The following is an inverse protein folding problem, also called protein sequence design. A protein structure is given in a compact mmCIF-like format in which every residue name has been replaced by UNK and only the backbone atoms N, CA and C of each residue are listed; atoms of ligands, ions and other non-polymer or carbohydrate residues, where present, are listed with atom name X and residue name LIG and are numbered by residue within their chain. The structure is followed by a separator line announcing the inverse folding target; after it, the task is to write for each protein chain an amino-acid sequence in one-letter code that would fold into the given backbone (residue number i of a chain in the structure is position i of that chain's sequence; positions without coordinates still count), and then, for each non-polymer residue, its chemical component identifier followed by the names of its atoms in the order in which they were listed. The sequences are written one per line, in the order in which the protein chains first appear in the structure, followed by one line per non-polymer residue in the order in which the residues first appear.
data_IF_199136694684
#
_entry.id   IF_199136694684
#
_cell.length_a   1.000
_cell.length_b   1.000
_cell.length_c   1.000
_cell.angle_alpha   90.00
_cell.angle_beta   90.00
_cell.angle_gamma   90.00
#
_symmetry.space_group_name_H-M   'P 1'
#
loop_
_entity.id
_entity.type
_entity.pdbx_description
1 polymer ?
#
# COMPACT_ATOMS: atom_id res chain seq x y z
N UNK A 1 2.46 -22.15 -0.19
CA UNK A 1 1.62 -21.03 0.17
C UNK A 1 2.24 -19.88 -1.11
N UNK A 2 0.99 -19.52 -1.84
CA UNK A 2 1.55 -18.57 -3.02
C UNK A 2 1.18 -16.95 -2.44
N UNK A 3 1.94 -16.93 -1.79
CA UNK A 3 2.26 -14.97 -1.19
C UNK A 3 3.00 -13.95 -1.97
N UNK A 4 3.33 -14.57 -3.00
CA UNK A 4 4.09 -13.90 -4.27
C UNK A 4 3.34 -13.72 -5.29
N UNK A 5 2.27 -14.14 -5.84
CA UNK A 5 1.72 -14.26 -7.22
C UNK A 5 0.02 -13.50 -6.65
N UNK A 6 0.19 -12.19 -7.69
CA UNK A 6 -0.85 -11.62 -7.13
C UNK A 6 -2.40 -12.08 -6.82
N UNK A 7 -2.50 -12.81 -7.99
CA UNK A 7 -3.64 -13.26 -7.38
C UNK A 7 -5.16 -12.25 -8.25
N UNK A 8 -4.63 -11.44 -8.32
CA UNK A 8 -5.69 -10.49 -8.52
C UNK A 8 -6.98 -10.59 -8.79
N UNK A 9 -8.14 -10.04 -8.68
CA UNK A 9 -9.10 -10.42 -9.86
C UNK A 9 -9.46 -9.31 -10.58
N UNK A 10 -10.21 -9.61 -11.73
CA UNK A 10 -10.20 -8.73 -12.96
C UNK A 10 -10.25 -7.00 -12.50
N UNK A 11 -10.03 -6.44 -13.40
CA UNK A 11 -9.85 -4.56 -12.73
C UNK A 11 -10.89 -4.66 -12.52
N UNK A 12 -11.78 -4.41 -13.08
CA UNK A 12 -13.28 -3.86 -12.47
C UNK A 12 -13.94 -4.84 -11.52
N UNK A 13 -13.47 -5.68 -11.03
CA UNK A 13 -14.71 -6.45 -9.89
C UNK A 13 -13.48 -5.50 -8.42
N UNK A 14 -11.92 -5.17 -8.85
CA UNK A 14 -11.54 -4.86 -7.95
C UNK A 14 -11.94 -3.49 -7.37
N UNK A 15 -11.74 -2.91 -8.93
CA UNK A 15 -12.27 -1.14 -8.60
C UNK A 15 -13.38 -1.22 -7.42
N UNK A 16 -14.37 -2.08 -7.83
CA UNK A 16 -15.41 -1.77 -7.11
C UNK A 16 -15.14 -1.66 -5.72
N UNK A 17 -14.26 -2.03 -5.33
CA UNK A 17 -14.37 -2.60 -3.45
C UNK A 17 -13.75 -1.02 -2.70
N UNK A 18 -13.38 -0.21 -3.78
CA UNK A 18 -12.37 1.04 -2.94
C UNK A 18 -13.22 2.19 -3.93
N UNK A 19 -13.51 3.23 -3.29
CA UNK A 19 -13.17 4.70 -3.37
C UNK A 19 -12.37 5.08 -3.04
N UNK A 20 -10.79 4.58 -4.00
CA UNK A 20 -9.78 5.34 -3.35
C UNK A 20 -9.57 6.28 -3.11
N UNK A 21 -9.87 7.56 -4.21
CA UNK A 21 -9.15 8.99 -3.74
C UNK A 21 -9.97 9.23 -2.64
N UNK A 22 -11.12 9.51 -2.07
CA UNK A 22 -11.57 9.32 -0.98
C UNK A 22 -11.05 8.70 0.72
N UNK A 23 -10.35 7.63 0.45
CA UNK A 23 -9.75 6.66 1.19
C UNK A 23 -8.57 7.27 1.63
N UNK A 24 -7.81 8.06 -0.01
CA UNK A 24 -6.13 8.25 0.85
C UNK A 24 -6.45 9.96 1.28
N UNK A 25 -7.74 10.67 0.91
CA UNK A 25 -7.79 11.84 1.60
C UNK A 25 -8.00 11.23 3.09
N UNK A 26 -8.55 10.09 3.54
CA UNK A 26 -8.76 9.74 5.08
C UNK A 26 -7.40 9.54 5.84
N UNK A 27 -6.39 8.49 4.83
CA UNK A 27 -5.41 7.97 5.21
C UNK A 27 -4.33 8.98 5.41
N UNK A 28 -4.17 10.28 4.32
CA UNK A 28 -3.36 11.46 4.32
C UNK A 28 -3.61 12.84 4.87
N UNK A 29 -4.48 12.49 5.98
CA UNK A 29 -5.65 13.67 6.65
C UNK A 29 -5.68 15.01 6.09
N UNK A 30 -5.71 14.50 4.40
CA UNK A 30 -6.52 15.61 3.63
C UNK A 30 -4.98 16.32 3.28
N UNK A 31 -3.41 16.26 3.38
CA UNK A 31 -2.73 16.45 3.22
C UNK A 31 -2.04 16.15 2.22
N UNK A 32 -0.83 16.93 1.31
CA UNK A 32 -0.16 16.15 0.53
C UNK A 32 0.75 15.60 0.99
N UNK A 33 1.82 14.65 0.07
CA UNK A 33 2.87 13.87 1.09
C UNK A 33 4.21 14.85 0.12
N UNK A 34 4.39 15.40 0.93
CA UNK A 34 5.73 16.58 0.63
C UNK A 34 7.28 15.43 0.55
N UNK A 35 7.81 15.10 -0.41
CA UNK A 35 8.41 14.53 -0.70
C UNK A 35 7.95 13.21 -1.53
N UNK A 36 9.30 12.30 -1.67
CA UNK A 36 8.80 11.07 -2.93
C UNK A 36 7.97 10.46 -1.49
N UNK A 37 7.79 9.04 -2.51
CA UNK A 37 6.47 8.42 -1.66
C UNK A 37 6.85 7.14 -2.78
N UNK A 38 6.43 5.77 -2.19
CA UNK A 38 6.41 4.57 -2.04
C UNK A 38 5.02 3.69 -2.05
N UNK A 39 5.21 2.73 -3.11
CA UNK A 39 3.75 1.86 -2.76
C UNK A 39 4.30 0.23 -3.07
N UNK A 40 4.29 -0.38 -2.12
CA UNK A 40 4.64 -1.47 -2.49
C UNK A 40 3.52 -2.84 -2.64
N UNK A 41 3.36 -3.54 -4.00
CA UNK A 41 2.09 -4.31 -4.56
C UNK A 41 1.33 -2.91 -5.23
N UNK A 42 1.81 -2.18 -6.52
CA UNK A 42 0.91 -1.02 -7.20
C UNK A 42 -0.39 -1.66 -7.80
N UNK A 43 -0.38 -2.61 -8.11
CA UNK A 43 -1.57 -3.77 -8.93
C UNK A 43 -1.93 -2.91 -10.13
N UNK A 44 -3.13 -2.97 -10.86
CA UNK A 44 -3.41 -2.05 -11.15
C UNK A 44 -3.42 -0.36 -11.14
N UNK A 45 -2.90 0.18 -9.84
CA UNK A 45 -2.46 1.59 -10.20
C UNK A 45 -3.55 2.01 -8.96
N UNK A 46 -4.49 1.58 -8.70
CA UNK A 46 -5.55 2.25 -7.92
C UNK A 46 -5.64 3.17 -6.89
N UNK A 47 -4.34 2.61 -6.12
CA UNK A 47 -4.28 3.70 -4.80
C UNK A 47 -2.78 4.21 -5.64
N UNK A 48 -2.17 4.29 -6.48
CA UNK A 48 -1.25 4.58 -7.17
C UNK A 48 -1.16 6.38 -7.77
N UNK A 49 -2.05 5.99 -8.33
CA UNK A 49 -2.78 7.02 -9.42
C UNK A 49 -3.22 8.26 -8.39
N UNK A 50 -4.32 8.31 -7.73
CA UNK A 50 -5.13 9.15 -6.55
C UNK A 50 -3.46 9.29 -5.68
N UNK A 51 -2.68 8.65 -4.92
CA UNK A 51 -1.58 8.97 -4.23
C UNK A 51 -0.55 9.54 -5.22
N UNK A 52 -0.11 9.45 -6.21
CA UNK A 52 0.73 10.12 -7.02
C UNK A 52 0.76 11.45 -7.35
N UNK A 53 -1.25 11.99 -7.63
CA UNK A 53 -1.67 13.06 -7.60
C UNK A 53 -1.73 14.83 -6.13
N UNK A 54 -1.52 13.22 -5.16
CA UNK A 54 -1.52 14.10 -3.73
C UNK A 54 0.26 14.02 -3.39
N UNK A 55 1.36 13.48 -4.05
CA UNK A 55 2.29 13.42 -3.71
C UNK A 55 3.28 14.22 -4.60
N UNK A 56 4.11 15.58 -3.90
CA UNK A 56 5.00 16.69 -4.58
C UNK A 56 6.16 15.97 -5.13
N UNK A 57 6.98 14.97 -4.29
CA UNK A 57 7.60 14.05 -5.33
C UNK A 57 7.66 12.79 -6.05
N UNK A 58 8.75 11.92 -6.77
CA UNK A 58 8.54 11.19 -7.24
C UNK A 58 7.45 9.85 -6.27
N UNK A 59 6.94 8.88 -6.90
CA UNK A 59 6.30 8.06 -6.48
C UNK A 59 6.17 6.51 -7.16
N UNK A 60 7.13 5.85 -6.20
CA UNK A 60 7.64 4.50 -6.45
C UNK A 60 6.72 3.52 -6.57
N UNK A 61 6.02 2.81 -7.88
CA UNK A 61 5.12 2.03 -7.53
C UNK A 61 5.71 0.72 -7.93
N UNK A 62 6.00 -0.32 -6.99
CA UNK A 62 6.62 -1.59 -6.96
C UNK A 62 5.58 -2.40 -6.99
N UNK A 63 5.79 -3.74 -8.19
CA UNK A 63 5.10 -4.81 -7.94
C UNK A 63 5.92 -5.99 -8.29
N UNK A 64 5.76 -7.27 -8.16
CA UNK A 64 6.59 -8.39 -8.22
C UNK A 64 5.99 -8.95 -10.16
N UNK A 65 4.79 -8.10 -10.41
CA UNK A 65 4.30 -8.68 -11.80
C UNK A 65 4.89 -7.54 -12.83
N UNK A 66 5.23 -7.94 -13.57
CA UNK A 66 5.37 -6.97 -14.91
C UNK A 66 4.32 -6.89 -15.45
N UNK A 67 3.38 -7.55 -16.07
CA UNK A 67 1.80 -6.96 -16.00
C UNK A 67 1.60 -5.75 -15.50
N UNK A 68 0.93 -5.98 -14.00
CA UNK A 68 0.72 -4.77 -13.49
C UNK A 68 0.85 -3.49 -13.23
N UNK A 69 3.02 -3.65 -13.20
CA UNK A 69 4.21 -2.34 -13.68
C UNK A 69 3.14 -1.48 -14.79
N UNK A 70 3.18 -2.39 -15.91
CA UNK A 70 3.16 -2.05 -17.04
C UNK A 70 1.66 -1.35 -17.38
N UNK A 71 0.17 -1.44 -16.92
CA UNK A 71 -0.88 -1.36 -16.92
C UNK A 71 -1.10 0.08 -15.84
N UNK A 72 -0.19 0.04 -14.45
CA UNK A 72 -0.11 1.28 -13.77
C UNK A 72 0.65 2.45 -14.40
N UNK A 73 2.06 2.16 -15.16
CA UNK A 73 2.38 3.26 -16.20
C UNK A 73 2.34 3.69 -16.85
N UNK A 74 0.96 3.03 -17.50
CA UNK A 74 -0.13 3.38 -18.90
C UNK A 74 -0.72 4.18 -18.92
N UNK A 75 -1.80 3.99 -17.11
CA UNK A 75 -2.73 4.82 -16.98
C UNK A 75 -2.06 5.81 -16.19
N UNK A 76 -0.52 6.02 -15.68
CA UNK A 76 -0.15 7.28 -15.20
C UNK A 76 0.41 8.32 -16.15
N UNK A 77 0.77 7.52 -17.74
CA UNK A 77 0.41 8.22 -18.98
C UNK A 77 -0.33 9.24 -19.26
N UNK A 78 -1.90 8.41 -19.40
CA UNK A 78 -2.88 8.47 -20.10
C UNK A 78 -3.18 9.93 -19.14
N UNK A 79 -3.06 9.99 -17.88
CA UNK A 79 -3.55 11.33 -16.75
C UNK A 79 -2.11 12.05 -16.62
N UNK A 80 -1.01 12.42 -17.68
CA UNK A 80 0.34 12.85 -17.79
C UNK A 80 0.62 13.24 -16.48
N UNK A 81 0.75 12.20 -15.60
CA UNK A 81 1.45 12.11 -14.48
C UNK A 81 3.04 11.77 -14.81
N UNK A 82 3.66 12.71 -14.47
CA UNK A 82 5.34 12.72 -14.93
C UNK A 82 6.32 12.51 -13.16
N UNK A 83 5.70 12.13 -11.86
CA UNK A 83 6.07 11.57 -10.88
C UNK A 83 5.87 10.77 -10.82
N UNK A 84 5.16 9.65 -11.61
CA UNK A 84 5.15 8.33 -11.47
C UNK A 84 6.18 7.40 -11.99
N UNK A 85 7.25 6.35 -11.10
CA UNK A 85 8.08 5.53 -11.28
C UNK A 85 7.90 4.33 -11.30
N UNK A 86 7.29 3.07 -12.33
CA UNK A 86 7.04 1.98 -12.01
C UNK A 86 7.77 0.68 -12.07
N UNK A 87 8.09 -0.22 -11.08
CA UNK A 87 9.27 -1.48 -11.06
C UNK A 87 9.00 -2.82 -10.67
N UNK A 88 9.56 -3.48 -11.61
CA UNK A 88 9.04 -4.91 -11.73
C UNK A 88 9.99 -4.59 -10.57
N UNK A 89 9.51 -5.73 -9.45
CA UNK A 89 10.52 -5.91 -8.04
C UNK A 89 9.65 -6.76 -6.97
N UNK A 90 10.65 -7.78 -6.73
CA UNK A 90 10.48 -8.43 -5.47
C UNK A 90 10.95 -7.89 -4.18
N UNK A 91 9.81 -7.24 -3.88
CA UNK A 91 10.72 -6.44 -2.74
C UNK A 91 10.62 -6.95 -1.36
N UNK A 92 10.04 -8.57 -1.26
CA UNK A 92 10.09 -9.27 -0.24
C UNK A 92 11.49 -9.57 0.01
N UNK A 93 11.74 -10.18 -1.38
CA UNK A 93 13.65 -11.04 -1.13
C UNK A 93 14.24 -9.91 -1.38
N UNK A 94 14.39 -8.74 -2.12
CA UNK A 94 15.66 -8.38 -2.82
C UNK A 94 15.52 -7.06 -2.31
N UNK A 95 14.46 -6.47 -1.16
CA UNK A 95 13.63 -4.79 -0.52
C UNK A 95 13.31 -4.32 -2.15
N UNK A 96 13.14 -2.67 -1.44
CA UNK A 96 12.36 -2.17 -2.96
C UNK A 96 13.65 -1.39 -3.52
N UNK A 97 14.69 -2.08 -3.01
CA UNK A 97 15.88 -0.83 -3.89
C UNK A 97 15.97 0.31 -3.60
N UNK A 98 15.32 1.23 -2.89
CA UNK A 98 15.31 2.99 -2.38
C UNK A 98 16.21 3.15 -1.37
N UNK A 99 17.14 4.22 -1.21
CA UNK A 99 17.75 4.65 -0.13
C UNK A 99 16.76 4.68 1.07
N UNK A 100 17.84 4.19 2.04
CA UNK A 100 17.05 4.51 3.49
C UNK A 100 17.13 5.71 3.69
N UNK A 101 15.67 6.26 4.41
CA UNK A 101 15.26 7.20 4.89
C UNK A 101 14.77 8.54 3.64
N UNK A 102 14.12 7.82 2.50
CA UNK A 102 14.54 8.81 1.16
C UNK A 102 12.91 8.94 1.05
N UNK A 103 12.01 7.97 1.86
CA UNK A 103 10.35 8.10 1.24
C UNK A 103 9.71 8.96 2.23
N UNK A 104 8.72 10.51 1.83
CA UNK A 104 7.77 10.97 2.72
C UNK A 104 6.87 9.46 3.55
N UNK A 105 6.40 8.80 2.70
CA UNK A 105 5.11 7.64 3.00
C UNK A 105 5.68 6.47 2.28
N UNK A 106 5.07 5.48 2.84
CA UNK A 106 5.39 4.17 2.53
C UNK A 106 3.63 3.79 2.55
N UNK A 107 3.44 2.98 1.41
CA UNK A 107 1.78 2.45 1.35
C UNK A 107 2.10 1.06 1.28
N UNK A 108 1.28 0.31 1.99
CA UNK A 108 0.92 -1.36 1.96
C UNK A 108 -0.30 -1.45 2.29
N UNK A 109 -0.86 -1.90 1.30
CA UNK A 109 -2.27 -2.44 1.07
C UNK A 109 -2.26 -4.15 0.33
N UNK A 110 -2.78 -4.35 1.01
CA UNK A 110 -3.61 -6.19 1.06
C UNK A 110 -2.34 -7.03 0.72
N UNK A 111 -1.41 -6.67 1.37
CA UNK A 111 -0.53 -7.52 0.82
C UNK A 111 0.59 -8.44 2.81
N UNK A 112 -0.29 -7.79 4.12
CA UNK A 112 0.74 -8.37 5.24
C UNK A 112 0.06 -9.88 5.40
N UNK A 113 -0.86 -10.16 4.38
CA UNK A 113 -0.76 -11.92 4.89
C UNK A 113 0.03 -12.50 4.58
N UNK A 114 1.00 -12.24 3.69
CA UNK A 114 2.53 -13.15 3.36
C UNK A 114 3.13 -13.67 4.74
N UNK A 115 4.18 -14.53 4.18
CA UNK A 115 4.73 -15.34 5.49
C UNK A 115 5.25 -14.89 6.51
N UNK A 116 6.28 -13.76 5.84
CA UNK A 116 6.92 -12.60 6.45
C UNK A 116 7.15 -11.11 6.79
N UNK A 117 5.55 -10.91 7.09
CA UNK A 117 4.76 -9.10 6.94
C UNK A 117 5.72 -8.35 7.79
N UNK A 118 6.41 -8.59 9.06
CA UNK A 118 6.84 -8.09 9.67
C UNK A 118 8.71 -7.70 9.20
N UNK A 119 9.06 -8.53 8.25
CA UNK A 119 10.34 -8.30 6.90
C UNK A 119 9.89 -7.03 6.15
N UNK A 120 8.43 -7.13 5.63
CA UNK A 120 8.08 -5.69 4.64
C UNK A 120 8.12 -4.55 5.63
N UNK A 121 7.43 -4.98 6.53
CA UNK A 121 7.13 -3.68 7.59
C UNK A 121 8.88 -2.43 7.58
N UNK A 122 9.61 -3.83 7.99
CA UNK A 122 11.22 -3.65 8.40
C UNK A 122 11.48 -2.40 7.30
N UNK A 123 11.68 -3.01 5.82
CA UNK A 123 11.79 -2.50 4.59
C UNK A 123 11.12 -1.38 4.78
N UNK A 124 9.78 -1.29 4.89
CA UNK A 124 8.95 -0.13 4.97
C UNK A 124 9.70 0.94 5.70
N UNK A 125 9.92 0.77 7.07
CA UNK A 125 10.53 1.63 7.90
C UNK A 125 12.06 2.24 7.38
N UNK A 126 12.73 1.63 6.86
CA UNK A 126 14.06 1.45 6.57
C UNK A 126 13.94 2.79 5.41
N UNK A 127 12.97 2.46 4.54
CA UNK A 127 12.73 3.69 3.32
C UNK A 127 12.41 4.84 3.89
N UNK A 128 11.87 5.28 4.88
CA UNK A 128 10.82 6.32 5.31
C UNK A 128 11.49 6.71 6.27
N UNK A 129 11.45 8.14 6.19
CA UNK A 129 12.14 9.16 6.22
C UNK A 129 12.10 9.31 8.27
N UNK A 130 12.64 10.15 8.96
CA UNK A 130 11.86 10.47 9.67
C UNK A 130 11.10 11.29 10.09
N UNK A 131 10.28 11.44 10.59
CA UNK A 131 8.72 12.69 10.54
C UNK A 131 7.87 11.77 9.23
N UNK A 132 8.34 10.85 8.42
CA UNK A 132 7.07 10.12 7.08
C UNK A 132 6.58 9.10 7.91
N UNK A 133 6.16 8.54 7.24
CA UNK A 133 4.73 7.74 7.60
C UNK A 133 4.31 6.54 6.69
N UNK A 134 3.94 5.57 7.49
CA UNK A 134 3.53 3.97 6.67
C UNK A 134 1.90 3.93 6.74
N UNK A 135 1.50 4.16 5.96
CA UNK A 135 0.09 3.47 5.75
C UNK A 135 -0.03 1.60 5.31
N UNK A 136 -1.25 1.41 5.88
CA UNK A 136 -0.97 -0.21 5.81
C UNK A 136 -2.66 -0.09 5.43
N UNK A 137 -3.46 -0.71 4.85
CA UNK A 137 -4.56 -1.20 4.46
C UNK A 137 -4.67 -2.96 4.41
N UNK A 138 -6.01 -3.16 4.62
CA UNK A 138 -5.53 -5.01 4.36
C UNK A 138 -7.25 -5.33 4.68
N UNK A 139 -7.76 -6.61 3.96
CA UNK A 139 -9.10 -6.83 3.82
C UNK A 139 -9.23 -7.33 5.59
N UNK A 140 -10.65 -7.03 6.09
CA UNK A 140 -10.91 -7.39 7.18
C UNK A 140 -11.11 -8.77 7.37
N UNK A 141 -10.89 -9.19 8.62
CA UNK A 141 -10.60 -10.74 9.46
C UNK A 141 -12.10 -10.91 10.17
N UNK A 142 -12.40 -9.95 10.47
CA UNK A 142 -13.99 -10.01 11.30
C UNK A 142 -15.63 -9.89 10.45
N UNK A 143 -15.03 -10.29 9.06
CA UNK A 143 -16.25 -10.13 8.43
C UNK A 143 -16.38 -11.00 6.91
N UNK A 144 -17.11 -11.56 6.44
CA UNK A 144 -17.04 -12.29 5.28
C UNK A 144 -16.94 -11.05 4.07
N UNK A 145 -16.23 -11.47 3.33
CA UNK A 145 -16.19 -10.44 2.03
C UNK A 145 -16.18 -11.24 0.75
N UNK A 146 -16.52 -10.23 -0.72
CA UNK A 146 -16.89 -11.18 -2.00
C UNK A 146 -15.27 -11.80 -2.28
N UNK A 147 -14.23 -11.14 -1.68
CA UNK A 147 -12.92 -11.60 -2.51
C UNK A 147 -11.82 -11.52 -1.32
N UNK A 148 -10.90 -11.61 -1.77
CA UNK A 148 -9.52 -11.46 -0.91
C UNK A 148 -9.11 -13.08 0.23
N UNK A 149 -7.97 -12.76 0.40
CA UNK A 149 -7.35 -13.84 0.94
C UNK A 149 -8.16 -14.94 2.03
N UNK A 150 -8.18 -16.11 2.41
CA UNK A 150 -9.06 -16.91 3.36
C UNK A 150 -8.93 -15.88 4.69
N UNK A 151 -10.02 -16.42 5.47
CA UNK A 151 -10.05 -14.82 6.48
C UNK A 151 -9.30 -15.37 7.16
N UNK A 152 -8.86 -16.55 7.79
CA UNK A 152 -7.67 -17.47 8.56
C UNK A 152 -6.23 -16.56 8.29
N UNK A 153 -5.89 -16.39 6.89
CA UNK A 153 -4.78 -15.47 6.32
C UNK A 153 -4.67 -14.08 6.77
N UNK A 154 -6.12 -13.90 6.81
CA UNK A 154 -5.86 -12.38 7.15
C UNK A 154 -5.37 -11.84 8.27
N UNK A 155 -4.52 -10.98 8.90
CA UNK A 155 -4.21 -10.51 9.39
C UNK A 155 -5.14 -9.37 10.39
N UNK A 156 -5.65 -9.35 11.89
CA UNK A 156 -6.70 -8.56 12.49
C UNK A 156 -5.41 -7.03 12.59
N UNK A 157 -6.57 -5.73 12.85
CA UNK A 157 -6.06 -4.48 12.91
C UNK A 157 -4.75 -4.58 14.13
N UNK A 158 -5.35 -5.32 15.15
CA UNK A 158 -4.61 -5.30 16.25
C UNK A 158 -3.26 -5.79 16.43
N UNK A 159 -2.90 -7.24 15.06
CA UNK A 159 -1.87 -7.93 14.37
C UNK A 159 -0.79 -7.04 13.64
N UNK A 160 -1.47 -6.20 12.91
CA UNK A 160 -0.88 -5.19 12.11
C UNK A 160 -0.24 -4.11 12.99
N UNK A 161 -1.04 -3.50 13.94
CA UNK A 161 -0.40 -2.60 14.53
C UNK A 161 0.67 -2.85 15.35
N UNK A 162 1.04 -4.70 15.64
CA UNK A 162 2.04 -4.96 17.03
C UNK A 162 3.05 -4.82 15.92
N UNK A 163 2.68 -5.78 14.34
CA UNK A 163 3.84 -5.80 13.62
C UNK A 163 4.49 -4.03 13.26
N UNK A 164 3.86 -2.93 13.00
CA UNK A 164 3.92 -1.77 12.57
C UNK A 164 5.14 -1.41 14.05
N UNK A 165 4.76 -1.63 15.12
CA UNK A 165 5.45 -1.10 16.44
C UNK A 165 6.68 -1.84 16.59
N UNK A 166 6.66 -3.42 15.98
CA UNK A 166 7.77 -4.02 16.09
C UNK A 166 8.78 -3.14 15.01
N UNK A 167 8.48 -2.96 14.01
CA UNK A 167 8.82 -2.84 12.29
C UNK A 167 9.51 -1.59 13.07
N UNK A 168 9.31 -0.23 13.93
CA UNK A 168 9.67 0.57 14.84
C UNK A 168 8.83 1.82 14.37
N UNK A 169 7.81 1.87 14.21
CA UNK A 169 6.16 2.68 13.50
C UNK A 169 5.88 2.88 15.37
N UNK A 170 6.16 4.13 16.31
CA UNK A 170 5.86 4.48 17.34
C UNK A 170 4.52 4.73 17.81
N UNK A 171 3.84 5.81 16.70
CA UNK A 171 2.55 5.88 17.09
C UNK A 171 1.81 5.10 15.72
N UNK A 172 0.60 4.71 15.98
CA UNK A 172 -0.11 3.75 15.19
C UNK A 172 -1.38 4.05 15.57
N UNK A 173 -2.30 5.03 14.43
CA UNK A 173 -3.70 4.91 14.09
C UNK A 173 -4.41 4.54 13.79
N UNK A 174 -5.70 4.51 14.14
CA UNK A 174 -6.35 3.42 13.00
C UNK A 174 -7.49 4.73 11.96
N UNK A 175 -7.71 4.51 10.65
CA UNK A 175 -8.28 5.13 9.82
C UNK A 175 -9.61 4.67 9.73
N UNK A 176 -10.31 5.22 10.01
CA UNK A 176 -11.83 5.20 9.55
C UNK A 176 -12.42 4.92 7.97
N UNK A 177 -12.74 3.82 7.01
CA UNK A 177 -13.05 3.63 5.83
C UNK A 177 -14.15 3.19 5.55
N UNK A 178 -15.01 3.04 6.38
CA UNK A 178 -16.09 2.03 6.39
C UNK A 178 -17.06 2.41 5.36
N UNK A 179 -17.10 3.28 4.92
CA UNK A 179 -17.84 3.76 4.00
C UNK A 179 -17.56 3.98 2.78
N UNK A 180 -16.09 4.09 3.00
CA UNK A 180 -15.46 4.23 1.12
C UNK A 180 -14.79 2.65 0.94
N UNK A 181 -14.25 1.86 1.63
CA UNK A 181 -14.01 0.56 1.81
C UNK A 181 -14.07 -0.28 2.78
N UNK A 182 -15.70 -0.36 2.41
CA UNK A 182 -16.23 -1.05 3.89
C UNK A 182 -15.56 -2.47 4.52
N UNK A 183 -14.80 -3.78 3.05
CA UNK A 183 -14.77 -4.77 3.25
C UNK A 183 -13.12 -4.49 3.74
N UNK A 184 -12.24 -3.67 4.22
CA UNK A 184 -11.07 -3.09 4.58
C UNK A 184 -10.88 -2.17 5.77
N UNK A 185 -9.76 -2.34 6.71
CA UNK A 185 -9.37 -1.54 7.75
C UNK A 185 -8.00 -0.63 7.29
N UNK A 186 -7.77 0.42 7.77
CA UNK A 186 -6.82 1.10 7.83
C UNK A 186 -5.75 1.63 8.77
N UNK A 187 -4.37 1.41 8.43
CA UNK A 187 -3.84 2.34 9.87
C UNK A 187 -2.82 3.06 9.51
N UNK A 188 -2.43 4.34 10.13
CA UNK A 188 -0.82 4.62 9.38
C UNK A 188 -0.41 5.07 10.74
N UNK A 189 1.36 4.92 10.15
CA UNK A 189 2.52 4.49 11.72
C UNK A 189 3.12 5.59 11.34
N UNK A 190 3.84 6.35 12.19
CA UNK A 190 4.55 7.58 12.16
C UNK A 190 6.26 7.13 13.32
#
# INVERSE_FOLDING_TARGET
MKGRESGMPDEVDWEAFFDAPTALDRIFDSQAIVGDAVEFGCGYGTFTIPGALRTTGMFAALDIEPEMTCLTAERAALLNLTNVRTEVRDFVTDGTGLAASSQAHAMIYNLLHIEEPLALLKEARRVVKPGGALSVMHWRSDVPTPRGPPLEMRPSPAHCRAWMKDAGFRTVQTVDLADVCPYHFALVGT
#
